data_IF_443377022320
#
_entry.id   IF_443377022320
#
_cell.length_a   1.000
_cell.length_b   1.000
_cell.length_c   1.000
_cell.angle_alpha   90.00
_cell.angle_beta   90.00
_cell.angle_gamma   90.00
#
_symmetry.space_group_name_H-M   'P 1'
#
loop_
_entity.id
_entity.type
_entity.pdbx_description
1 polymer ?
#
# COMPACT_ATOMS: atom_id res chain seq x y z
N UNK A 1 16.26 3.22 19.15
CA UNK A 1 15.02 4.39 18.12
C UNK A 1 13.79 3.46 17.80
N UNK A 2 12.82 3.69 18.27
CA UNK A 2 11.60 2.41 17.97
C UNK A 2 11.33 2.68 16.43
N UNK A 3 11.29 1.73 15.67
CA UNK A 3 10.64 1.75 14.32
C UNK A 3 9.64 1.88 14.39
N UNK A 4 9.06 2.83 13.92
CA UNK A 4 7.65 2.87 13.91
C UNK A 4 7.29 2.12 12.53
N UNK A 5 7.00 0.60 13.10
CA UNK A 5 6.89 -0.12 11.92
C UNK A 5 4.44 -0.34 12.15
N UNK A 6 4.59 -0.47 10.95
CA UNK A 6 2.69 -0.81 10.91
C UNK A 6 2.71 -2.20 11.52
N UNK A 7 1.47 -2.23 12.45
CA UNK A 7 1.06 -3.67 12.81
C UNK A 7 0.83 -4.41 11.85
N UNK A 8 0.53 -4.54 10.67
CA UNK A 8 0.25 -5.46 9.82
C UNK A 8 1.87 -6.55 9.34
N UNK A 9 2.43 -5.86 8.62
CA UNK A 9 3.64 -6.87 8.50
C UNK A 9 4.39 -7.24 9.45
N UNK A 10 4.69 -7.32 11.04
CA UNK A 10 4.87 -7.95 11.78
C UNK A 10 3.79 -9.15 12.03
N UNK A 11 2.77 -9.03 11.82
CA UNK A 11 1.71 -9.71 11.78
C UNK A 11 1.81 -10.96 10.44
N UNK A 12 2.00 -10.31 9.62
CA UNK A 12 2.28 -11.31 8.34
C UNK A 12 3.45 -11.88 8.45
N UNK A 13 4.75 -11.35 9.32
CA UNK A 13 6.15 -11.81 9.18
C UNK A 13 5.97 -13.30 10.31
N UNK A 14 5.22 -12.83 11.45
CA UNK A 14 4.65 -14.00 12.37
C UNK A 14 4.24 -15.42 11.28
N UNK A 15 2.62 -14.65 10.68
CA UNK A 15 1.84 -16.00 10.38
C UNK A 15 2.94 -16.75 9.44
N UNK A 16 3.60 -16.21 8.37
CA UNK A 16 4.94 -16.72 7.44
C UNK A 16 5.54 -17.96 8.39
N UNK A 17 6.20 -17.24 9.27
CA UNK A 17 7.09 -18.32 10.09
C UNK A 17 6.25 -19.37 11.14
N UNK A 18 5.23 -19.09 11.08
CA UNK A 18 4.14 -20.07 11.93
C UNK A 18 4.13 -21.00 11.18
N UNK A 19 3.85 -20.86 10.26
CA UNK A 19 2.88 -21.83 9.16
C UNK A 19 4.16 -22.68 8.58
N UNK A 20 4.97 -21.83 7.74
CA UNK A 20 6.38 -22.77 7.62
C UNK A 20 6.82 -23.48 8.79
N UNK A 21 6.88 -23.64 10.18
CA UNK A 21 7.53 -24.04 11.55
C UNK A 21 6.92 -25.28 11.05
N UNK A 22 5.22 -25.00 11.18
CA UNK A 22 4.15 -26.18 10.97
C UNK A 22 4.78 -27.33 10.00
N UNK A 23 4.27 -26.60 9.02
CA UNK A 23 4.84 -27.64 7.37
C UNK A 23 6.09 -28.29 7.71
N UNK A 24 6.88 -27.70 7.79
CA UNK A 24 8.59 -27.82 8.45
C UNK A 24 8.51 -28.89 9.50
N UNK A 25 7.24 -29.19 10.73
CA UNK A 25 7.64 -30.55 11.30
C UNK A 25 6.33 -31.51 10.65
N UNK A 26 6.06 -31.57 9.92
CA UNK A 26 4.90 -32.60 8.90
C UNK A 26 3.12 -32.62 9.88
N UNK A 27 2.97 -31.46 10.80
CA UNK A 27 2.02 -31.37 11.42
C UNK A 27 0.71 -30.63 10.74
N UNK A 28 -0.06 -31.04 11.40
CA UNK A 28 -1.75 -30.42 10.55
C UNK A 28 -1.87 -29.52 11.89
N UNK A 29 -2.90 -28.80 11.27
CA UNK A 29 -3.79 -27.33 12.53
C UNK A 29 -4.10 -28.04 13.82
N UNK A 30 -4.71 -29.45 13.53
CA UNK A 30 -5.52 -29.89 14.74
C UNK A 30 -4.19 -30.55 15.55
N UNK A 31 -3.53 -31.13 15.65
CA UNK A 31 -2.39 -31.70 15.88
C UNK A 31 -1.43 -30.56 16.84
N UNK A 32 -1.38 -29.49 16.36
CA UNK A 32 -0.34 -28.32 16.61
C UNK A 32 -1.49 -27.52 17.91
N UNK A 33 -3.11 -27.54 17.31
CA UNK A 33 -3.70 -26.83 18.52
C UNK A 33 -4.01 -27.49 19.60
N UNK A 34 -4.20 -29.03 19.07
CA UNK A 34 -4.59 -30.02 20.36
C UNK A 34 -3.44 -30.02 21.30
N UNK A 35 -2.43 -30.37 20.93
CA UNK A 35 -0.89 -30.37 22.00
C UNK A 35 -0.76 -28.76 22.49
N UNK A 36 -0.94 -27.49 22.18
CA UNK A 36 -0.89 -26.18 22.90
C UNK A 36 -2.17 -26.13 23.65
N UNK A 37 -3.38 -26.82 23.28
CA UNK A 37 -4.87 -26.78 24.34
C UNK A 37 -5.23 -25.56 23.64
N UNK A 38 -4.91 -25.05 22.55
CA UNK A 38 -5.67 -23.75 22.02
C UNK A 38 -6.71 -24.28 20.54
N UNK A 39 -7.55 -23.28 20.81
CA UNK A 39 -8.64 -23.71 19.21
C UNK A 39 -7.89 -23.80 17.65
N UNK A 40 -7.96 -24.63 16.77
CA UNK A 40 -7.48 -24.58 15.34
C UNK A 40 -8.08 -23.51 15.08
N UNK A 41 -8.63 -22.89 15.29
CA UNK A 41 -9.60 -21.62 14.50
C UNK A 41 -8.73 -20.60 14.88
N UNK A 42 -8.30 -20.30 16.13
CA UNK A 42 -7.38 -19.52 17.02
C UNK A 42 -5.68 -19.41 15.75
N UNK A 43 -5.35 -20.73 15.84
CA UNK A 43 -4.23 -21.55 15.07
C UNK A 43 -4.21 -20.68 14.01
N UNK A 44 -5.18 -21.38 13.13
CA UNK A 44 -5.36 -20.58 11.98
C UNK A 44 -5.59 -19.59 11.35
N UNK A 45 -6.45 -18.39 12.61
CA UNK A 45 -6.22 -17.27 12.64
C UNK A 45 -4.75 -16.02 12.34
N UNK A 46 -3.79 -16.57 13.18
CA UNK A 46 -2.67 -16.49 13.40
C UNK A 46 -1.90 -17.23 12.12
N UNK A 47 -1.23 -18.25 11.81
CA UNK A 47 -1.07 -18.54 10.39
C UNK A 47 -1.90 -18.02 9.33
N UNK A 48 -2.59 -17.00 9.71
CA UNK A 48 -3.41 -16.08 8.28
C UNK A 48 -3.65 -14.61 8.58
N UNK A 49 -2.39 -13.79 9.66
CA UNK A 49 -2.23 -12.84 10.55
C UNK A 49 -4.04 -12.42 10.64
N UNK A 50 -4.81 -13.18 10.14
CA UNK A 50 -6.04 -12.72 10.48
C UNK A 50 -6.81 -12.49 12.48
N UNK A 51 -5.86 -12.72 13.16
CA UNK A 51 -5.60 -12.61 14.70
C UNK A 51 -4.23 -11.68 15.41
N UNK A 52 -4.61 -11.21 15.99
CA UNK A 52 -3.34 -9.78 16.73
C UNK A 52 -2.98 -11.09 17.53
N UNK A 53 -1.34 -11.85 17.24
CA UNK A 53 -0.71 -12.37 17.94
C UNK A 53 -0.49 -12.06 19.68
N UNK A 54 -0.60 -13.00 20.44
CA UNK A 54 -0.18 -12.38 21.79
C UNK A 54 1.12 -13.18 22.12
N UNK A 55 1.83 -12.35 23.28
CA UNK A 55 2.87 -12.55 23.75
C UNK A 55 3.44 -13.86 24.47
N UNK A 56 2.38 -14.28 24.90
CA UNK A 56 2.17 -15.47 25.82
C UNK A 56 2.11 -16.93 24.61
N UNK A 57 1.52 -16.50 23.28
CA UNK A 57 0.84 -17.72 22.37
C UNK A 57 1.91 -18.05 21.22
N UNK A 58 3.01 -16.88 21.15
CA UNK A 58 4.30 -16.54 20.58
C UNK A 58 5.15 -17.76 21.14
N UNK A 59 5.58 -17.41 22.53
CA UNK A 59 6.44 -17.90 23.03
C UNK A 59 5.99 -19.29 23.44
N UNK A 60 4.59 -19.73 23.22
CA UNK A 60 4.35 -20.85 23.91
C UNK A 60 4.56 -21.85 21.95
N UNK A 61 4.61 -21.24 21.57
CA UNK A 61 4.79 -21.74 19.75
C UNK A 61 6.29 -21.63 19.96
N UNK A 62 7.63 -20.64 19.88
CA UNK A 62 8.87 -21.05 20.18
C UNK A 62 9.09 -22.14 20.95
N UNK A 63 8.42 -22.63 21.77
CA UNK A 63 9.05 -23.64 22.78
C UNK A 63 8.41 -24.91 21.97
N UNK A 64 7.03 -25.11 21.97
CA UNK A 64 6.73 -26.12 21.11
C UNK A 64 6.92 -26.57 19.88
N UNK A 65 7.62 -25.71 18.87
CA UNK A 65 8.64 -26.05 17.77
C UNK A 65 10.41 -25.73 18.18
N UNK A 66 10.73 -25.75 19.38
CA UNK A 66 12.35 -25.70 19.58
C UNK A 66 12.78 -25.29 18.99
N UNK A 67 12.38 -24.15 18.78
CA UNK A 67 13.61 -22.85 18.07
C UNK A 67 14.03 -22.01 18.94
N UNK A 68 13.73 -22.05 20.47
CA UNK A 68 14.14 -21.56 21.24
C UNK A 68 15.75 -21.05 20.68
N UNK A 69 16.45 -19.60 21.26
CA UNK A 69 17.58 -19.51 20.91
C UNK A 69 17.99 -19.41 19.78
N UNK A 70 17.49 -19.14 18.50
CA UNK A 70 17.55 -18.85 17.10
C UNK A 70 17.58 -17.28 17.08
N UNK A 71 17.89 -17.21 15.94
CA UNK A 71 17.73 -15.79 15.08
C UNK A 71 16.21 -15.32 15.20
N UNK A 72 15.15 -16.45 14.41
CA UNK A 72 13.46 -16.42 14.09
C UNK A 72 12.87 -16.72 15.40
N UNK A 73 13.34 -17.04 16.55
CA UNK A 73 13.20 -16.97 17.99
C UNK A 73 13.12 -15.60 18.55
N UNK A 74 13.94 -14.71 18.07
CA UNK A 74 13.82 -13.08 18.35
C UNK A 74 13.76 -12.82 17.72
N UNK A 75 13.49 -12.75 16.36
CA UNK A 75 12.34 -12.03 15.53
C UNK A 75 10.54 -12.09 16.00
N UNK A 76 10.49 -13.22 16.24
CA UNK A 76 8.80 -13.58 16.55
C UNK A 76 8.70 -12.67 17.96
N UNK A 77 9.72 -12.31 18.69
CA UNK A 77 9.79 -11.93 20.16
C UNK A 77 9.56 -10.10 19.62
N UNK A 78 9.98 -9.57 18.98
CA UNK A 78 10.23 -8.50 18.45
C UNK A 78 8.82 -8.30 17.39
N UNK A 79 8.38 -9.17 16.54
CA UNK A 79 7.42 -9.09 15.45
C UNK A 79 6.20 -8.58 16.72
N UNK A 80 5.97 -9.70 17.31
CA UNK A 80 5.17 -9.91 18.75
C UNK A 80 4.41 -8.30 19.21
N UNK A 81 5.75 -7.91 19.70
CA UNK A 81 5.41 -6.49 20.22
C UNK A 81 5.26 -5.37 19.10
N UNK A 82 5.51 -5.20 18.37
CA UNK A 82 5.26 -4.34 16.89
C UNK A 82 3.89 -4.73 16.62
N UNK A 83 3.36 -6.00 16.73
CA UNK A 83 1.98 -6.27 15.91
C UNK A 83 1.12 -5.37 17.13
N UNK A 84 1.66 -5.30 18.39
CA UNK A 84 0.60 -4.64 19.52
C UNK A 84 0.67 -2.93 19.28
N UNK A 85 1.58 -2.77 18.53
CA UNK A 85 1.65 -0.93 18.08
C UNK A 85 0.46 -0.50 17.48
N UNK A 86 -0.35 0.46 17.63
CA UNK A 86 -1.46 0.88 16.82
C UNK A 86 -0.71 1.86 15.48
N UNK A 87 -1.61 1.87 14.90
CA UNK A 87 -1.02 2.31 13.23
C UNK A 87 -1.22 3.97 13.50
N UNK A 88 -0.25 4.53 12.85
CA UNK A 88 -0.36 5.96 13.22
C UNK A 88 -2.02 6.96 12.75
N UNK A 89 -2.73 5.60 11.62
CA UNK A 89 -3.89 6.11 11.07
C UNK A 89 -4.89 6.26 11.87
N UNK A 90 -5.09 5.18 13.36
CA UNK A 90 -5.95 5.08 14.95
C UNK A 90 -6.01 6.55 15.47
N UNK A 91 -5.33 7.83 14.78
CA UNK A 91 -5.23 8.90 15.31
C UNK A 91 -6.54 9.77 14.61
N UNK A 92 -7.49 9.22 13.82
CA UNK A 92 -8.74 9.66 12.81
C UNK A 92 -9.36 8.74 13.16
N UNK A 93 -11.07 9.17 12.91
CA UNK A 93 -12.05 8.81 13.36
C UNK A 93 -12.10 7.37 12.11
N UNK A 94 -12.31 6.34 12.69
CA UNK A 94 -12.93 4.95 11.70
C UNK A 94 -13.87 5.94 10.63
N UNK A 95 -14.86 6.51 10.96
CA UNK A 95 -16.22 7.44 9.82
C UNK A 95 -15.42 8.02 9.05
N UNK A 96 -14.00 8.18 9.31
CA UNK A 96 -12.95 9.13 7.82
C UNK A 96 -12.18 8.29 7.52
N UNK A 97 -11.83 6.96 7.82
CA UNK A 97 -10.96 6.29 7.55
C UNK A 97 -11.79 4.68 7.10
N UNK A 98 -13.02 4.66 7.36
CA UNK A 98 -13.63 3.94 7.08
C UNK A 98 -14.32 3.56 5.12
N UNK A 99 -14.74 2.34 4.92
CA UNK A 99 -15.21 2.90 3.72
C UNK A 99 -15.88 3.92 2.73
N UNK A 100 -15.05 4.40 2.19
CA UNK A 100 -15.80 5.66 1.06
C UNK A 100 -16.64 4.81 0.38
N UNK A 101 -17.05 3.80 0.16
CA UNK A 101 -17.89 3.59 -0.80
C UNK A 101 -18.32 1.70 -0.48
N UNK A 102 -18.28 1.86 0.87
CA UNK A 102 -18.78 0.33 1.65
C UNK A 102 -17.81 -1.12 1.75
N UNK A 103 -16.60 -0.78 1.58
CA UNK A 103 -15.96 -1.76 1.21
C UNK A 103 -14.49 -1.89 2.76
N UNK A 104 -13.71 -2.76 2.61
CA UNK A 104 -12.81 -2.53 3.16
C UNK A 104 -11.81 -1.55 3.50
N UNK A 105 -11.37 -0.91 4.63
CA UNK A 105 -11.37 0.31 4.64
C UNK A 105 -9.29 0.91 4.41
N UNK A 106 -9.36 2.11 4.35
CA UNK A 106 -7.70 2.99 4.24
C UNK A 106 -6.75 2.41 5.32
N UNK A 107 -7.60 2.16 6.25
CA UNK A 107 -6.91 1.45 7.07
C UNK A 107 -6.23 0.21 6.90
N UNK A 108 -6.53 -0.63 5.97
CA UNK A 108 -5.60 -1.62 5.75
C UNK A 108 -4.62 -1.42 4.56
N UNK A 109 -4.70 -0.36 3.65
CA UNK A 109 -4.33 0.08 2.39
C UNK A 109 -3.21 0.58 3.20
N UNK A 110 -3.29 1.40 4.43
CA UNK A 110 -2.47 2.49 4.97
C UNK A 110 -1.11 1.26 5.99
N UNK A 111 -1.95 0.14 6.38
CA UNK A 111 -0.93 -0.87 7.62
C UNK A 111 0.10 -1.79 6.19
N UNK A 112 -0.10 -1.44 4.87
CA UNK A 112 0.59 -2.40 3.60
C UNK A 112 1.44 -1.02 3.44
N UNK A 113 1.26 -0.28 3.10
CA UNK A 113 2.28 0.81 2.66
C UNK A 113 3.45 1.13 3.91
N UNK A 114 2.89 1.02 5.06
CA UNK A 114 3.73 1.74 5.85
C UNK A 114 4.63 0.81 6.17
N UNK A 115 5.01 -0.63 5.74
CA UNK A 115 5.94 -1.37 6.12
C UNK A 115 6.66 -1.32 4.54
N UNK A 116 6.10 -1.40 3.68
CA UNK A 116 6.26 -1.73 2.25
C UNK A 116 7.83 -0.95 1.90
N UNK A 117 8.88 -1.65 1.34
CA UNK A 117 10.18 -1.19 0.69
C UNK A 117 9.61 -0.67 -0.48
N UNK A 118 8.87 -0.87 -1.71
CA UNK A 118 8.25 -0.10 -2.94
C UNK A 118 7.37 -1.05 -2.94
N UNK A 119 6.58 0.68 -3.64
CA UNK A 119 4.84 0.83 -3.88
C UNK A 119 5.32 0.60 -5.61
N UNK A 120 4.49 -0.64 -6.29
CA UNK A 120 4.53 -0.49 -7.48
C UNK A 120 3.04 -0.22 -7.80
N UNK A 121 2.73 1.13 -8.39
CA UNK A 121 1.08 1.66 -8.72
C UNK A 121 0.74 1.89 -10.27
N UNK A 122 -0.62 1.33 -10.33
CA UNK A 122 -0.73 1.56 -11.93
C UNK A 122 -1.83 2.46 -11.28
N UNK A 123 -2.32 3.87 -11.84
CA UNK A 123 -3.52 4.22 -11.32
C UNK A 123 -4.27 5.54 -12.45
N UNK A 124 -5.50 5.04 -12.39
CA UNK A 124 -6.61 6.13 -13.33
C UNK A 124 -7.39 6.21 -12.45
N UNK A 125 -8.69 7.16 -12.29
CA UNK A 125 -8.63 8.35 -13.15
C UNK A 125 -7.97 9.69 -12.55
N UNK A 126 -7.25 8.87 -11.69
CA UNK A 126 -6.79 10.31 -10.64
C UNK A 126 -4.90 10.02 -10.15
N UNK A 127 -4.18 10.75 -10.29
CA UNK A 127 -3.02 11.15 -10.05
C UNK A 127 -2.46 10.03 -8.49
N UNK A 128 -1.47 9.00 -8.54
CA UNK A 128 -1.07 8.32 -7.43
C UNK A 128 -0.97 9.40 -6.33
N UNK A 129 -2.05 8.74 -5.17
CA UNK A 129 -2.01 9.35 -3.91
C UNK A 129 -1.00 9.75 -3.00
N UNK A 130 0.46 9.28 -3.10
CA UNK A 130 1.76 10.03 -2.74
C UNK A 130 2.14 11.18 -3.82
N UNK A 131 1.60 11.41 -5.01
CA UNK A 131 2.29 12.78 -5.84
C UNK A 131 0.91 13.74 -6.07
N UNK A 132 0.10 13.19 -5.11
CA UNK A 132 -1.29 14.61 -5.15
C UNK A 132 -1.06 15.79 -3.93
N UNK A 133 -1.13 17.15 -5.07
CA UNK A 133 -0.99 18.40 -3.46
C UNK A 133 -2.01 18.10 -3.21
N UNK A 134 -2.47 19.37 -2.05
CA UNK A 134 -2.87 19.37 -0.92
C UNK A 134 -4.07 19.41 -2.30
N UNK A 135 -4.49 20.58 -2.87
CA UNK A 135 -5.41 21.25 -3.23
C UNK A 135 -6.06 20.49 -4.27
N UNK A 136 -5.56 19.25 -4.87
CA UNK A 136 -5.73 18.44 -5.68
C UNK A 136 -6.69 17.35 -5.20
N UNK A 137 -6.19 16.70 -4.00
CA UNK A 137 -7.22 15.80 -2.92
C UNK A 137 -7.71 16.15 -2.69
N UNK A 138 -8.16 17.68 -1.88
CA UNK A 138 -9.06 18.29 -1.16
C UNK A 138 -10.29 18.32 -2.60
N UNK A 139 -9.83 18.76 -3.56
CA UNK A 139 -11.15 19.28 -4.78
C UNK A 139 -11.44 17.68 -5.19
N UNK A 140 -10.61 16.23 -4.95
CA UNK A 140 -11.35 15.05 -5.31
C UNK A 140 -12.03 14.64 -3.81
N UNK A 141 -11.46 15.20 -2.69
CA UNK A 141 -12.38 14.48 -1.49
C UNK A 141 -14.16 15.04 -1.29
N UNK A 142 -14.13 16.53 -2.66
CA UNK A 142 -14.97 17.27 -1.83
C UNK A 142 -16.00 16.87 -3.12
N UNK A 143 -15.93 16.42 -3.72
CA UNK A 143 -16.27 15.27 -4.96
C UNK A 143 -17.22 14.22 -4.54
N UNK A 144 -16.74 13.71 -3.30
CA UNK A 144 -17.41 12.64 -2.67
C UNK A 144 -18.36 13.20 -2.27
N UNK A 145 -19.31 11.89 -2.70
CA UNK A 145 -21.19 12.97 -1.54
C UNK A 145 -20.94 12.54 -0.13
N UNK A 146 -21.58 13.23 0.77
CA UNK A 146 -21.61 13.65 1.92
C UNK A 146 -20.74 13.37 2.70
N UNK A 147 -19.86 14.10 2.23
CA UNK A 147 -18.55 14.37 3.70
C UNK A 147 -18.41 15.96 4.01
N UNK A 148 -18.17 16.05 5.05
CA UNK A 148 -18.41 17.33 5.83
C UNK A 148 -17.09 18.17 5.72
N UNK A 149 -16.22 19.13 6.09
CA UNK A 149 -14.85 19.89 5.64
C UNK A 149 -14.20 19.48 6.75
N UNK A 150 -14.80 19.07 7.71
CA UNK A 150 -14.07 18.33 8.60
C UNK A 150 -13.40 17.25 8.49
N UNK A 151 -13.87 16.31 8.18
CA UNK A 151 -14.01 14.73 7.45
C UNK A 151 -12.81 15.01 6.31
N UNK A 152 -12.76 16.11 5.43
CA UNK A 152 -11.96 16.37 4.16
C UNK A 152 -10.94 16.79 4.88
N UNK A 153 -10.85 17.43 5.67
CA UNK A 153 -9.78 18.30 6.51
C UNK A 153 -8.77 17.07 7.16
N UNK A 154 -8.93 16.42 7.71
CA UNK A 154 -8.80 14.95 8.35
C UNK A 154 -7.96 14.00 7.12
N UNK A 155 -8.64 13.73 5.80
CA UNK A 155 -8.85 13.04 4.73
C UNK A 155 -7.50 13.55 4.04
N UNK A 156 -7.09 15.00 4.08
CA UNK A 156 -5.63 15.74 3.40
C UNK A 156 -4.85 15.15 4.32
N UNK A 157 -5.01 15.98 5.63
CA UNK A 157 -4.10 15.36 6.56
C UNK A 157 -3.43 13.96 6.57
N UNK A 158 -4.37 13.16 6.40
CA UNK A 158 -4.07 11.31 6.04
C UNK A 158 -3.18 11.38 4.96
N UNK A 159 -3.65 12.34 4.13
CA UNK A 159 -2.64 12.05 2.77
C UNK A 159 -1.11 12.57 2.44
N UNK A 160 -1.60 13.72 3.52
CA UNK A 160 0.00 14.50 3.63
C UNK A 160 0.91 13.43 4.90
N UNK A 161 0.37 12.82 5.39
CA UNK A 161 0.94 11.86 6.49
C UNK A 161 1.87 10.90 5.99
N UNK A 162 0.75 10.18 4.54
CA UNK A 162 1.29 9.06 4.27
C UNK A 162 2.58 9.48 2.75
N UNK A 163 2.52 10.66 2.36
CA UNK A 163 3.53 11.64 1.79
C UNK A 163 4.87 11.58 2.08
N UNK A 164 4.89 11.77 3.78
CA UNK A 164 5.54 11.99 4.47
C UNK A 164 7.03 10.35 3.86
N UNK A 165 6.22 8.82 3.88
CA UNK A 165 6.76 7.77 3.70
C UNK A 165 7.43 7.94 2.21
N UNK A 166 7.62 8.85 0.92
CA UNK A 166 8.81 8.70 0.43
C UNK A 166 9.79 10.22 0.60
N UNK A 167 10.11 10.70 1.95
CA UNK A 167 10.82 11.36 2.90
C UNK A 167 11.42 10.80 3.87
N UNK A 168 10.62 10.33 4.68
CA UNK A 168 11.04 9.61 6.35
C UNK A 168 10.18 8.59 6.70
N UNK A 169 10.69 7.81 7.04
CA UNK A 169 9.85 6.54 8.00
C UNK A 169 10.50 6.26 9.50
N UNK A 170 10.90 7.21 10.19
CA UNK A 170 11.31 7.31 11.66
C UNK A 170 12.05 5.19 11.74
N UNK A 171 13.09 5.30 11.34
CA UNK A 171 14.25 4.31 10.96
C UNK A 171 14.14 3.60 10.20
N UNK A 172 13.41 3.52 8.86
CA UNK A 172 13.24 2.80 7.86
C UNK A 172 13.50 3.36 6.54
N UNK A 173 14.30 2.85 5.34
CA UNK A 173 14.66 3.32 4.44
C UNK A 173 13.70 4.36 3.82
N UNK A 174 13.63 5.45 3.12
CA UNK A 174 12.21 6.28 1.92
C UNK A 174 11.66 5.11 1.67
N UNK A 175 9.92 4.82 1.03
CA UNK A 175 9.43 4.30 0.61
C UNK A 175 9.93 4.10 -1.05
N UNK A 176 10.11 3.13 -1.81
CA UNK A 176 10.54 3.57 -3.19
C UNK A 176 9.03 3.90 -4.36
N UNK A 177 8.42 4.71 -5.23
CA UNK A 177 7.13 4.58 -5.82
C UNK A 177 8.00 4.57 -6.86
N UNK A 178 7.15 3.33 -7.72
CA UNK A 178 7.05 3.22 -9.20
C UNK A 178 5.66 3.26 -9.51
N UNK A 179 5.11 4.03 -10.34
CA UNK A 179 4.36 4.79 -10.44
C UNK A 179 4.28 5.21 -11.93
N UNK A 180 3.12 3.77 -12.38
CA UNK A 180 2.63 4.28 -14.11
C UNK A 180 1.34 4.78 -13.87
N UNK A 181 0.65 5.93 -13.98
CA UNK A 181 -0.56 6.50 -14.60
C UNK A 181 -1.17 6.98 -15.88
N UNK A 182 -2.29 6.36 -16.22
CA UNK A 182 -2.75 6.84 -17.39
C UNK A 182 -2.49 8.50 -18.29
N UNK A 183 -2.36 7.98 -19.65
CA UNK A 183 -2.28 10.01 -19.98
C UNK A 183 -3.54 10.56 -19.22
N UNK A 184 -4.95 9.59 -19.24
CA UNK A 184 -6.36 10.28 -18.85
C UNK A 184 -6.63 10.75 -17.78
N UNK A 185 -5.57 10.58 -16.81
CA UNK A 185 -5.36 11.33 -15.51
C UNK A 185 -4.97 12.32 -15.48
N UNK A 186 -3.74 13.10 -16.67
CA UNK A 186 -3.61 14.41 -16.96
C UNK A 186 -4.31 14.86 -17.24
N UNK A 187 -5.06 14.45 -18.40
CA UNK A 187 -6.44 15.43 -18.76
C UNK A 187 -7.77 15.83 -18.00
N UNK A 188 -8.19 14.20 -17.46
CA UNK A 188 -8.94 14.97 -16.37
C UNK A 188 -9.28 16.23 -15.39
N UNK A 189 -9.98 16.86 -15.82
CA UNK A 189 -10.15 17.85 -14.95
C UNK A 189 -10.52 17.24 -13.79
N UNK A 190 -10.13 17.99 -12.63
CA UNK A 190 -10.11 18.00 -10.76
C UNK A 190 -9.97 19.48 -10.44
N UNK A 191 -11.25 19.63 -9.76
CA UNK A 191 -11.25 20.85 -9.15
C UNK A 191 -10.83 21.96 -10.20
N UNK A 192 -9.97 22.97 -10.12
CA UNK A 192 -10.12 24.45 -10.91
C UNK A 192 -8.89 24.12 -12.18
N UNK A 193 -8.92 25.08 -12.85
CA UNK A 193 -7.35 24.91 -13.84
C UNK A 193 -6.11 25.01 -13.23
N UNK A 194 -6.18 26.00 -12.10
CA UNK A 194 -5.17 26.35 -11.44
C UNK A 194 -4.87 25.29 -10.19
N UNK A 195 -5.74 23.97 -9.36
CA UNK A 195 -5.54 22.99 -9.00
C UNK A 195 -4.52 22.10 -10.31
N UNK A 196 -5.39 21.88 -11.34
CA UNK A 196 -4.61 21.12 -12.23
C UNK A 196 -3.44 21.69 -12.46
N UNK A 197 -2.87 22.84 -13.03
CA UNK A 197 -1.78 23.24 -13.27
C UNK A 197 -0.42 23.16 -12.07
N UNK A 198 -1.29 23.73 -10.64
CA UNK A 198 -0.36 22.83 -9.90
C UNK A 198 0.18 21.15 -9.54
N UNK A 199 -0.80 20.42 -9.43
CA UNK A 199 -0.73 18.94 -9.48
C UNK A 199 0.46 19.06 -10.58
N UNK A 200 0.24 19.14 -11.80
CA UNK A 200 1.01 19.14 -13.06
C UNK A 200 2.61 19.45 -12.32
N UNK A 201 2.74 20.30 -12.20
CA UNK A 201 4.22 21.23 -11.85
C UNK A 201 4.71 19.78 -10.18
N UNK A 202 3.94 19.62 -9.67
CA UNK A 202 4.57 18.99 -8.44
C UNK A 202 4.81 17.84 -8.77
N UNK A 203 4.19 16.99 -9.69
CA UNK A 203 4.41 15.65 -10.76
C UNK A 203 5.82 16.17 -11.22
N UNK A 204 6.23 17.11 -11.82
CA UNK A 204 7.29 17.30 -12.49
C UNK A 204 8.24 17.53 -11.56
N UNK A 205 8.14 17.90 -10.25
CA UNK A 205 9.15 18.33 -9.43
C UNK A 205 9.40 16.85 -8.50
N UNK A 206 8.45 16.14 -7.95
CA UNK A 206 8.59 15.03 -7.12
C UNK A 206 9.41 14.11 -8.04
N UNK A 207 9.11 13.78 -9.15
CA UNK A 207 9.52 12.79 -10.38
C UNK A 207 11.06 13.27 -10.50
N UNK A 208 11.81 14.26 -9.84
CA UNK A 208 13.47 14.29 -9.54
C UNK A 208 13.67 13.49 -8.41
N UNK A 209 13.00 13.01 -7.08
CA UNK A 209 13.40 12.36 -6.12
C UNK A 209 14.12 11.09 -6.98
N UNK A 210 15.43 10.38 -6.09
CA UNK A 210 15.75 9.17 -6.31
C UNK A 210 14.70 8.15 -6.10
N UNK A 211 14.06 7.52 -5.04
CA UNK A 211 13.46 7.17 -4.78
C UNK A 211 11.69 7.33 -5.72
N UNK A 212 11.81 7.79 -6.33
CA UNK A 212 10.25 8.24 -7.22
C UNK A 212 10.65 7.89 -8.53
N UNK A 213 9.91 6.49 -9.17
CA UNK A 213 9.83 6.84 -10.43
C UNK A 213 8.07 6.86 -11.38
N UNK A 214 7.93 7.91 -11.68
CA UNK A 214 6.93 8.61 -12.61
C UNK A 214 6.89 8.07 -13.91
N UNK A 215 6.20 7.34 -14.47
CA UNK A 215 6.07 6.98 -15.77
C UNK A 215 4.56 7.41 -15.92
N UNK A 216 4.70 7.73 -17.41
CA UNK A 216 2.98 7.85 -18.42
C UNK A 216 2.63 7.03 -19.34
N UNK A 217 1.76 5.90 -19.45
CA UNK A 217 1.43 5.20 -20.21
C UNK A 217 0.29 5.93 -21.12
N UNK A 218 1.00 6.28 -22.57
CA UNK A 218 -0.12 7.29 -23.67
C UNK A 218 -0.93 6.53 -24.06
N UNK A 219 -2.27 7.28 -24.75
CA UNK A 219 -3.40 7.12 -25.61
C UNK A 219 -2.51 5.91 -26.57
N UNK A 220 -1.78 6.28 -26.92
CA UNK A 220 -0.72 5.51 -28.09
C UNK A 220 0.18 4.17 -27.86
N UNK A 221 -0.21 3.89 -26.63
CA UNK A 221 0.32 2.63 -25.86
C UNK A 221 -0.62 1.77 -26.57
N UNK A 222 -0.07 0.45 -26.86
CA UNK A 222 -0.85 -0.94 -26.87
C UNK A 222 -1.58 -1.39 -25.70
N UNK A 223 -3.05 -1.71 -26.14
CA UNK A 223 -3.67 -2.12 -25.00
C UNK A 223 -2.87 -3.50 -24.11
N UNK A 224 -2.88 -3.29 -22.89
CA UNK A 224 -2.57 -4.06 -22.21
C UNK A 224 -3.48 -4.85 -21.20
N UNK A 225 -3.71 -5.85 -20.87
CA UNK A 225 -4.48 -6.64 -20.06
C UNK A 225 -4.65 -6.17 -18.85
N UNK A 226 -3.70 -5.93 -18.08
CA UNK A 226 -3.67 -5.01 -16.29
C UNK A 226 -4.52 -3.54 -16.67
N UNK A 227 -4.34 -2.90 -17.57
CA UNK A 227 -5.04 -1.65 -17.66
C UNK A 227 -6.27 -1.75 -17.70
N UNK A 228 -6.96 -2.43 -16.74
CA UNK A 228 -8.26 -2.72 -16.38
C UNK A 228 -8.99 -2.44 -15.17
N UNK A 229 -7.85 -2.10 -14.52
CA UNK A 229 -7.92 -1.59 -13.14
C UNK A 229 -6.74 -1.11 -12.62
N UNK A 230 -6.99 -0.07 -11.50
CA UNK A 230 -5.70 0.26 -10.51
C UNK A 230 -5.71 -0.70 -9.21
N UNK A 231 -4.02 -0.36 -9.15
CA UNK A 231 -3.76 -1.12 -7.85
C UNK A 231 -1.93 -0.59 -7.29
N UNK A 232 -2.17 -1.02 -6.05
CA UNK A 232 -0.96 -0.68 -5.08
C UNK A 232 -0.35 -2.24 -4.95
N UNK A 233 0.66 -2.52 -5.65
CA UNK A 233 1.53 -3.21 -5.41
C UNK A 233 2.60 -3.28 -4.31
N UNK A 234 2.70 -3.83 -2.89
CA UNK A 234 3.62 -4.04 -2.11
C UNK A 234 4.40 -4.52 -1.90
N UNK A 235 6.21 -4.09 -2.23
CA UNK A 235 7.50 -5.37 -1.62
C UNK A 235 7.90 -4.98 -0.60
N UNK A 236 7.68 -6.26 -0.07
CA UNK A 236 8.90 -5.98 1.40
C UNK A 236 10.19 -6.56 1.31
N UNK A 237 11.10 -6.11 2.54
CA UNK A 237 12.71 -6.31 2.52
C UNK A 237 12.83 -7.46 3.15
N UNK A 238 11.92 -8.31 4.01
CA UNK A 238 12.00 -9.57 5.15
C UNK A 238 11.66 -10.16 3.98
N UNK A 239 12.86 -11.26 4.26
CA UNK A 239 11.94 -12.30 3.40
C UNK A 239 11.15 -13.52 3.97
N UNK A 240 10.59 -13.40 5.12
CA UNK A 240 9.07 -13.86 5.77
C UNK A 240 8.08 -12.90 5.50
N UNK A 241 8.20 -11.65 4.91
CA UNK A 241 7.14 -10.51 4.54
C UNK A 241 7.01 -11.31 3.16
N UNK A 242 5.19 -11.50 2.53
CA UNK A 242 4.90 -11.84 1.57
C UNK A 242 4.61 -10.89 0.65
N UNK A 243 4.78 -10.45 -0.74
CA UNK A 243 4.68 -9.23 -1.28
C UNK A 243 3.31 -9.30 -2.07
N UNK A 244 2.25 -8.03 -1.58
CA UNK A 244 0.84 -8.35 -1.87
C UNK A 244 0.78 -7.09 -3.04
N UNK A 245 -0.64 -7.82 -3.43
CA UNK A 245 -1.70 -6.62 -3.93
C UNK A 245 -2.80 -6.26 -3.51
N UNK A 246 -3.06 -4.64 -3.57
CA UNK A 246 -3.81 -4.03 -3.10
C UNK A 246 -5.17 -3.59 -4.05
N UNK A 247 -5.95 -4.01 -4.90
CA UNK A 247 -7.17 -3.36 -5.82
C UNK A 247 -7.90 -2.89 -5.29
N UNK A 248 -7.86 -1.36 -5.64
CA UNK A 248 -9.78 -0.62 -5.05
C UNK A 248 -10.91 -0.86 -6.18
N UNK A 249 -11.66 -1.16 -5.99
CA UNK A 249 -12.81 -1.23 -6.59
C UNK A 249 -13.98 -0.34 -6.27
N UNK A 250 -15.21 -0.19 -7.06
CA UNK A 250 -16.45 0.33 -6.35
C UNK A 250 -16.87 0.04 -5.15
N UNK A 251 -16.69 -1.63 -4.86
CA UNK A 251 -16.96 -1.85 -2.75
C UNK A 251 -16.38 -1.87 -2.60
N UNK A 252 -14.64 -1.33 -2.43
CA UNK A 252 -14.10 -1.11 -1.38
C UNK A 252 -12.51 -2.12 -1.89
N UNK A 253 -11.59 -2.14 -0.65
CA UNK A 253 -10.32 -3.26 -1.58
C UNK A 253 -9.98 -4.56 -1.42
N UNK A 254 -9.46 -5.05 -2.51
CA UNK A 254 -9.36 -6.52 -2.71
C UNK A 254 -7.76 -6.59 -2.52
N UNK A 255 -7.46 -7.74 -1.32
CA UNK A 255 -6.09 -7.97 -1.15
C UNK A 255 -5.72 -9.52 -1.91
N UNK A 256 -4.48 -9.59 -2.41
CA UNK A 256 -4.21 -10.20 -2.99
C UNK A 256 -3.09 -10.90 -2.20
N UNK A 257 -2.71 -12.42 -1.75
CA UNK A 257 -1.86 -12.97 -0.82
C UNK A 257 -1.23 -13.66 -1.95
N UNK A 258 -1.69 -14.52 -2.64
CA UNK A 258 -1.43 -15.93 -3.45
C UNK A 258 0.29 -15.27 -3.93
N UNK A 259 0.76 -16.04 -4.35
CA UNK A 259 2.27 -15.80 -4.19
C UNK A 259 2.33 -15.90 -5.93
N UNK A 260 1.15 -17.19 -6.73
CA UNK A 260 1.09 -17.00 -8.01
C UNK A 260 0.72 -15.91 -8.17
N UNK A 261 -0.52 -15.31 -8.09
CA UNK A 261 -1.26 -14.30 -8.50
C UNK A 261 -0.71 -12.92 -8.79
N UNK A 262 0.42 -12.81 -7.27
CA UNK A 262 1.32 -11.53 -7.40
C UNK A 262 2.47 -11.91 -8.35
N UNK A 263 2.98 -12.71 -8.10
CA UNK A 263 3.89 -12.71 -9.46
C UNK A 263 3.53 -12.10 -10.85
N UNK A 264 2.35 -12.69 -11.10
CA UNK A 264 1.25 -12.22 -12.11
C UNK A 264 1.15 -10.63 -12.08
N UNK A 265 1.24 -10.34 -11.19
CA UNK A 265 1.03 -8.82 -11.19
C UNK A 265 1.66 -7.93 -11.52
N UNK A 266 3.03 -8.68 -10.90
CA UNK A 266 4.39 -8.01 -10.76
C UNK A 266 4.94 -7.45 -12.78
N UNK A 267 4.76 -9.12 -13.38
CA UNK A 267 4.92 -9.19 -14.70
C UNK A 267 4.19 -8.11 -15.20
N UNK A 268 2.66 -7.99 -15.26
CA UNK A 268 2.14 -6.74 -15.47
C UNK A 268 2.47 -5.41 -15.50
N UNK A 269 3.06 -5.32 -14.17
CA UNK A 269 3.51 -4.15 -13.88
C UNK A 269 4.91 -4.03 -14.68
N UNK A 270 5.58 -4.62 -15.12
CA UNK A 270 6.89 -4.33 -16.21
C UNK A 270 6.42 -4.47 -17.08
N UNK A 271 5.21 -5.04 -17.45
CA UNK A 271 4.81 -4.98 -19.24
C UNK A 271 4.25 -2.97 -19.23
N UNK A 272 3.37 -2.72 -18.15
CA UNK A 272 3.50 -1.25 -17.97
C UNK A 272 4.45 -0.02 -18.03
N UNK A 273 5.20 -0.77 -17.52
CA UNK A 273 6.48 0.47 -16.99
C UNK A 273 7.12 0.68 -18.79
N UNK A 274 7.67 -1.01 -19.35
CA UNK A 274 7.95 -0.95 -20.48
C UNK A 274 7.02 -0.54 -21.67
N UNK A 275 5.91 -0.41 -21.25
CA UNK A 275 5.16 0.58 -22.62
C UNK A 275 4.83 1.87 -22.33
N UNK A 276 5.13 2.03 -21.34
CA UNK A 276 4.92 3.77 -20.75
C UNK A 276 6.60 4.53 -21.59
N UNK A 277 6.33 5.81 -21.34
CA UNK A 277 6.99 6.81 -21.58
C UNK A 277 8.21 6.44 -20.85
N UNK A 278 9.97 7.03 -21.55
CA UNK A 278 10.71 7.46 -20.07
C UNK A 278 10.77 8.18 -19.28
N UNK A 279 11.06 7.76 -17.87
CA UNK A 279 10.89 9.38 -17.00
C UNK A 279 11.29 10.78 -17.63
N UNK A 280 12.17 10.74 -18.76
CA UNK A 280 12.43 12.13 -18.92
C UNK A 280 11.12 12.50 -19.93
N UNK A 281 11.01 11.36 -20.92
CA UNK A 281 9.88 11.92 -21.48
C UNK A 281 8.66 12.12 -21.05
N UNK A 282 8.01 11.70 -19.71
CA UNK A 282 6.76 11.86 -19.25
C UNK A 282 7.42 12.93 -18.46
N UNK A 283 8.12 13.47 -18.05
CA UNK A 283 8.52 14.86 -17.74
C UNK A 283 8.12 16.19 -18.82
N UNK A 284 8.50 15.59 -19.85
CA UNK A 284 8.41 16.35 -20.65
C UNK A 284 7.11 16.54 -21.68
N UNK A 285 6.26 15.36 -21.45
CA UNK A 285 5.34 15.33 -21.75
C UNK A 285 4.23 15.72 -20.93
N UNK A 286 3.96 15.91 -19.56
CA UNK A 286 3.47 16.83 -18.61
C UNK A 286 3.84 18.69 -18.56
N UNK A 287 4.97 18.24 -19.01
CA UNK A 287 5.08 19.90 -19.27
C UNK A 287 4.07 20.45 -20.37
N UNK A 288 4.05 19.42 -21.68
CA UNK A 288 3.19 19.73 -23.06
C UNK A 288 1.87 19.87 -22.10
N UNK A 289 1.56 19.34 -21.51
CA UNK A 289 0.01 19.08 -21.01
C UNK A 289 -0.40 20.50 -19.86
N UNK A 290 0.65 21.07 -19.09
CA UNK A 290 0.50 21.85 -18.70
C UNK A 290 0.61 23.11 -19.38
N UNK A 291 1.13 23.46 -20.35
CA UNK A 291 1.49 24.56 -21.37
C UNK A 291 0.20 24.58 -22.36
N UNK A 292 -0.60 23.93 -22.43
CA UNK A 292 -1.89 23.65 -23.95
C UNK A 292 -2.74 24.18 -22.84
N UNK A 293 -2.93 25.67 -24.03
CA UNK A 293 -4.15 26.49 -23.45
C UNK A 293 -5.59 25.57 -23.49
N UNK A 294 -5.41 24.73 -24.58
CA UNK A 294 -6.99 24.23 -24.19
C UNK A 294 -7.17 22.87 -23.72
N UNK A 295 -6.32 22.25 -23.06
CA UNK A 295 -6.55 21.82 -22.08
C UNK A 295 -7.13 21.36 -20.28
N UNK A 296 -7.15 23.42 -20.01
CA UNK A 296 -7.32 23.61 -19.10
C UNK A 296 -8.80 24.51 -18.89
N UNK A 297 -9.26 25.02 -19.75
CA UNK A 297 -10.47 25.94 -19.56
C UNK A 297 -11.52 25.40 -21.05
N UNK A 298 -12.26 23.98 -20.35
CA UNK A 298 -13.20 23.46 -20.57
C UNK A 298 -13.86 23.94 -19.46
N UNK A 299 -14.38 25.01 -19.45
CA UNK A 299 -15.80 25.65 -18.16
C UNK A 299 -16.66 24.18 -18.56
#
# INVERSE_FOLDING_TARGET
MNRVTGPLGPRRGIATALRQLREGSGKNLNDVAADLLISTSKLSRLENAQARPLPRDIRDLIRYYGIEGTPLADDLRRWVVDAQSPGWWTDYDDEVLGPVLGGLGLDEHLAYEVDAAVERTYTLPFVPALLQTEGYARAIFRDMEHRSEDEIDQLVDVRKRRQQALTSRGGLDPLTLVAVTHESTLRQAVGSPQIMRDQLDALIERSTAPNVTLRVLPFTAKPIFTMTCMYAYFEYQEALEQDIVHIETHGGFLSIEDPVKVAEYRKAHDALVKASLSVDDTRAFIRSIRDDPRGTDRE
#
